data_IF_102559845738
#
_entry.id   IF_102559845738
#
_cell.length_a   1.000
_cell.length_b   1.000
_cell.length_c   1.000
_cell.angle_alpha   90.00
_cell.angle_beta   90.00
_cell.angle_gamma   90.00
#
_symmetry.space_group_name_H-M   'P 1'
#
loop_
_entity.id
_entity.type
_entity.pdbx_description
1 polymer ?
#
# COMPACT_ATOMS: atom_id res chain seq x y z
N UNK A 1 11.70 -5.87 -0.67
CA UNK A 1 10.86 -6.36 -0.73
C UNK A 1 9.48 -5.61 -0.80
N UNK A 2 8.33 -6.65 -0.90
CA UNK A 2 6.62 -5.90 -0.92
C UNK A 2 6.12 -7.12 -0.48
N UNK A 3 4.99 -6.23 0.84
CA UNK A 3 3.85 -7.11 1.30
C UNK A 3 2.74 -6.37 1.50
N UNK A 4 1.73 -7.65 0.85
CA UNK A 4 0.19 -7.71 0.69
C UNK A 4 -0.63 -7.84 1.53
N UNK A 5 -2.07 -7.59 2.45
CA UNK A 5 -2.79 -7.80 3.49
C UNK A 5 -4.25 -7.85 3.07
N UNK A 6 -4.45 -8.84 3.12
CA UNK A 6 -6.04 -8.68 3.32
C UNK A 6 -6.93 -8.09 5.02
N UNK A 7 -7.91 -6.82 4.56
CA UNK A 7 -8.12 -6.56 5.79
C UNK A 7 -9.08 -7.30 6.05
N UNK A 8 -9.65 -7.23 7.69
CA UNK A 8 -10.73 -7.80 7.97
C UNK A 8 -10.92 -6.43 9.52
N UNK A 9 -12.43 -6.03 9.04
CA UNK A 9 -12.85 -5.11 10.19
C UNK A 9 -13.34 -6.07 11.46
N UNK A 10 -13.61 -7.43 11.27
CA UNK A 10 -14.13 -8.12 12.48
C UNK A 10 -13.35 -9.48 12.07
N UNK A 11 -11.86 -9.22 12.67
CA UNK A 11 -11.20 -10.64 12.93
C UNK A 11 -11.27 -11.86 13.33
N UNK A 12 -12.44 -11.67 14.26
CA UNK A 12 -12.72 -13.07 15.18
C UNK A 12 -13.65 -13.39 14.36
N UNK A 13 -14.25 -12.67 13.20
CA UNK A 13 -15.26 -13.50 12.14
C UNK A 13 -14.83 -12.98 10.53
N UNK A 14 -13.59 -14.15 10.45
CA UNK A 14 -13.02 -13.35 8.92
C UNK A 14 -14.09 -13.55 7.91
N UNK A 15 -14.82 -14.58 7.97
CA UNK A 15 -16.14 -14.85 6.99
C UNK A 15 -17.71 -14.18 6.99
N UNK A 16 -17.64 -12.93 7.79
CA UNK A 16 -18.79 -12.22 8.41
C UNK A 16 -18.96 -11.00 6.91
N UNK A 17 -20.00 -11.57 6.08
CA UNK A 17 -19.99 -10.85 5.09
C UNK A 17 -19.62 -8.88 5.17
N UNK A 18 -19.97 -8.01 6.59
CA UNK A 18 -19.40 -6.81 6.41
C UNK A 18 -17.60 -6.91 6.43
N UNK A 19 -16.76 -7.72 6.13
CA UNK A 19 -15.65 -7.78 5.73
C UNK A 19 -15.43 -7.83 4.20
N UNK A 20 -16.64 -7.82 3.59
CA UNK A 20 -16.29 -7.97 2.05
C UNK A 20 -16.51 -6.57 1.74
N UNK A 21 -15.73 -6.48 0.19
CA UNK A 21 -16.17 -5.62 -0.74
C UNK A 21 -17.32 -5.68 -1.54
N UNK A 22 -17.55 -4.92 -2.68
CA UNK A 22 -18.28 -5.29 -3.79
C UNK A 22 -17.48 -5.91 -4.72
N UNK A 23 -17.92 -6.87 -5.42
CA UNK A 23 -17.25 -7.54 -6.35
C UNK A 23 -17.40 -7.55 -7.72
N UNK A 24 -16.51 -7.21 -8.36
CA UNK A 24 -16.97 -7.25 -9.67
C UNK A 24 -17.60 -8.15 -10.77
N UNK A 25 -18.26 -8.63 -11.83
CA UNK A 25 -18.46 -9.71 -11.91
C UNK A 25 -17.78 -10.82 -12.45
N UNK A 26 -16.26 -10.33 -13.00
CA UNK A 26 -15.04 -11.21 -13.17
C UNK A 26 -14.61 -11.66 -11.80
N UNK A 27 -14.54 -11.10 -10.88
CA UNK A 27 -14.44 -11.55 -9.57
C UNK A 27 -15.30 -12.62 -8.85
N UNK A 28 -16.36 -12.56 -8.97
CA UNK A 28 -17.92 -13.45 -8.69
C UNK A 28 -17.33 -14.39 -9.56
N UNK A 29 -17.60 -14.45 -11.18
CA UNK A 29 -17.02 -15.92 -11.91
C UNK A 29 -16.07 -16.48 -10.99
N UNK A 30 -14.54 -15.70 -10.81
CA UNK A 30 -13.48 -16.97 -10.56
C UNK A 30 -14.26 -17.09 -9.32
N UNK A 31 -14.51 -16.87 -8.58
CA UNK A 31 -14.69 -17.23 -7.01
C UNK A 31 -15.37 -18.38 -7.26
N UNK A 32 -16.80 -18.11 -7.82
CA UNK A 32 -17.41 -19.62 -8.28
C UNK A 32 -17.03 -20.68 -8.74
N UNK A 33 -16.13 -20.26 -9.95
CA UNK A 33 -15.16 -21.17 -10.52
C UNK A 33 -14.19 -22.09 -9.81
N UNK A 34 -13.83 -21.44 -8.72
CA UNK A 34 -13.07 -21.77 -8.05
C UNK A 34 -13.11 -23.05 -6.98
N UNK A 35 -14.44 -22.94 -5.98
CA UNK A 35 -15.10 -23.23 -5.57
C UNK A 35 -15.68 -24.99 -5.77
N UNK A 36 -15.88 -24.93 -7.32
CA UNK A 36 -15.99 -26.30 -7.82
C UNK A 36 -14.52 -26.90 -8.60
N UNK A 37 -13.96 -26.33 -8.31
CA UNK A 37 -12.53 -26.86 -9.07
C UNK A 37 -11.93 -28.09 -7.97
N UNK A 38 -10.97 -28.33 -8.95
CA UNK A 38 -9.44 -29.15 -8.73
C UNK A 38 -8.76 -28.72 -7.96
N UNK A 39 -8.34 -27.38 -8.03
CA UNK A 39 -7.42 -26.20 -7.75
C UNK A 39 -6.96 -26.76 -6.37
N UNK A 40 -5.09 -26.80 -5.82
CA UNK A 40 -4.72 -26.47 -5.09
C UNK A 40 -5.49 -25.59 -4.03
N UNK A 41 -5.53 -26.25 -2.49
CA UNK A 41 -6.68 -25.15 -1.65
C UNK A 41 -5.65 -23.57 -1.69
N UNK A 42 -4.76 -23.56 -1.02
CA UNK A 42 -3.87 -22.06 -1.16
C UNK A 42 -4.29 -21.39 -2.77
N UNK A 43 -4.70 -22.05 -3.29
CA UNK A 43 -4.60 -21.23 -4.94
C UNK A 43 -6.52 -20.95 -4.83
N UNK A 44 -6.98 -21.91 -4.35
CA UNK A 44 -8.82 -21.29 -4.37
C UNK A 44 -8.99 -20.06 -2.62
N UNK A 45 -7.97 -20.50 -2.19
CA UNK A 45 -8.52 -19.53 -1.34
C UNK A 45 -7.53 -18.29 -1.33
N UNK A 46 -6.39 -18.26 -1.66
CA UNK A 46 -5.89 -17.19 -2.48
C UNK A 46 -6.90 -16.04 -3.36
N UNK A 47 -7.43 -16.82 -4.35
CA UNK A 47 -9.02 -16.61 -5.35
C UNK A 47 -9.98 -16.03 -4.06
N UNK A 48 -10.34 -17.09 -3.30
CA UNK A 48 -11.64 -16.41 -2.18
C UNK A 48 -11.12 -14.91 -1.60
N UNK A 49 -9.93 -14.83 -1.36
CA UNK A 49 -9.23 -13.63 -0.85
C UNK A 49 -9.66 -12.36 -1.69
N UNK A 50 -10.59 -12.31 -2.62
CA UNK A 50 -10.95 -11.29 -3.55
C UNK A 50 -12.21 -10.75 -2.46
N UNK A 51 -12.75 -11.42 -2.16
CA UNK A 51 -13.93 -10.89 -0.85
C UNK A 51 -13.55 -10.07 -0.26
N UNK A 52 -11.95 -9.68 0.26
CA UNK A 52 -11.54 -8.75 1.06
C UNK A 52 -11.30 -7.63 0.69
N UNK A 53 -11.26 -6.59 1.30
CA UNK A 53 -10.22 -5.46 1.07
C UNK A 53 -8.70 -5.91 1.29
N UNK A 54 -8.13 -5.63 0.16
CA UNK A 54 -6.60 -5.48 -0.09
C UNK A 54 -5.48 -4.30 0.38
N UNK A 55 -4.40 -4.25 1.23
CA UNK A 55 -3.90 -3.52 1.01
C UNK A 55 -2.71 -3.87 0.18
N UNK A 56 -3.01 -3.57 -1.12
CA UNK A 56 -2.07 -4.17 -2.20
C UNK A 56 -0.35 -3.34 -1.90
N UNK A 57 0.63 -4.15 -1.70
CA UNK A 57 1.91 -3.70 -1.15
C UNK A 57 2.08 -2.82 -0.10
N UNK A 58 1.12 -2.77 0.82
CA UNK A 58 1.21 -2.41 2.11
C UNK A 58 2.47 -1.41 2.52
N UNK A 59 3.73 -2.37 2.52
CA UNK A 59 4.56 -2.11 2.55
C UNK A 59 5.75 -2.53 1.69
N UNK A 60 6.72 -1.43 1.63
CA UNK A 60 7.55 -1.82 0.86
C UNK A 60 8.80 -1.40 1.51
N UNK A 61 10.23 -2.36 1.63
CA UNK A 61 11.21 -2.74 1.94
C UNK A 61 12.38 -2.08 0.89
N UNK A 62 13.16 -1.60 0.57
CA UNK A 62 14.69 -1.46 -0.18
C UNK A 62 15.47 -1.19 0.30
N UNK A 63 17.05 -1.45 -0.14
CA UNK A 63 18.40 -0.69 0.10
C UNK A 63 18.39 -0.13 -1.08
N UNK A 64 19.55 0.75 -0.15
CA UNK A 64 20.36 2.33 -1.15
C UNK A 64 20.48 2.08 -2.25
N UNK A 65 19.94 2.14 -3.44
CA UNK A 65 20.87 2.10 -4.90
C UNK A 65 21.72 3.60 -5.37
N UNK A 66 22.80 3.44 -5.45
CA UNK A 66 23.15 4.87 -6.67
C UNK A 66 23.06 5.45 -7.32
N UNK A 67 21.98 4.99 -8.24
CA UNK A 67 21.18 5.88 -8.87
C UNK A 67 19.93 6.94 -8.35
N UNK A 68 19.70 7.08 -6.94
CA UNK A 68 18.72 7.79 -6.30
C UNK A 68 19.13 8.63 -5.22
N UNK A 69 20.70 9.21 -5.80
CA UNK A 69 21.71 9.83 -4.54
C UNK A 69 21.04 11.21 -4.36
N UNK A 70 20.26 11.57 -4.94
CA UNK A 70 20.06 12.95 -4.66
C UNK A 70 18.65 13.32 -3.91
N UNK A 71 17.83 12.42 -4.07
CA UNK A 71 16.52 11.81 -3.32
C UNK A 71 15.80 10.76 -3.13
N UNK A 72 16.37 9.73 -2.66
CA UNK A 72 16.40 8.72 -2.51
C UNK A 72 15.03 8.14 -1.45
N UNK A 73 14.49 8.79 -1.28
CA UNK A 73 13.26 8.31 0.19
C UNK A 73 12.19 9.04 -1.33
N UNK A 74 12.45 10.20 -1.29
CA UNK A 74 10.93 10.53 -2.27
C UNK A 74 10.09 10.18 -3.59
N UNK A 75 11.80 9.12 -4.34
CA UNK A 75 11.86 9.09 -5.45
C UNK A 75 10.55 7.42 -5.21
N UNK A 76 11.25 6.78 -4.03
CA UNK A 76 10.67 5.32 -3.72
C UNK A 76 9.34 5.53 -3.32
N UNK A 77 8.97 6.68 -2.38
CA UNK A 77 7.67 6.98 -2.01
C UNK A 77 6.40 7.42 -3.28
N UNK A 78 7.41 8.11 -4.14
CA UNK A 78 6.50 8.46 -5.51
C UNK A 78 6.47 7.44 -6.13
N UNK A 79 7.23 6.50 -6.23
CA UNK A 79 7.24 5.35 -6.74
C UNK A 79 5.75 4.41 -6.39
N UNK A 80 5.72 3.96 -5.14
CA UNK A 80 5.14 3.22 -4.41
C UNK A 80 3.70 3.55 -4.09
N UNK A 81 3.69 4.73 -4.54
CA UNK A 81 2.06 6.14 -4.60
C UNK A 81 1.57 5.20 -6.04
N UNK A 82 2.59 5.48 -7.18
CA UNK A 82 2.41 5.52 -7.85
C UNK A 82 1.36 4.36 -8.52
N UNK A 83 2.71 3.36 -8.31
CA UNK A 83 1.72 1.70 -7.78
C UNK A 83 0.76 1.29 -7.69
N UNK A 84 0.15 1.58 -6.29
CA UNK A 84 -0.72 1.49 -6.03
C UNK A 84 -1.96 2.19 -6.00
N UNK A 85 -1.75 2.98 -6.78
CA UNK A 85 -2.92 4.08 -7.38
C UNK A 85 -3.15 3.59 -8.43
N UNK A 86 -2.40 3.08 -9.36
CA UNK A 86 -2.55 2.25 -11.03
C UNK A 86 -3.04 0.82 -10.52
N UNK A 87 -2.98 0.41 -9.33
CA UNK A 87 -3.03 -1.04 -9.02
C UNK A 87 -4.51 -1.15 -8.27
N UNK A 88 -5.19 -0.10 -7.61
CA UNK A 88 -5.91 -0.14 -6.22
C UNK A 88 -7.25 1.00 -7.48
N UNK A 89 -7.05 1.84 -8.12
CA UNK A 89 -7.65 2.90 -8.52
C UNK A 89 -7.95 3.19 -9.41
N UNK A 90 -8.05 1.99 -10.30
CA UNK A 90 -8.04 2.23 -12.22
C UNK A 90 -8.82 2.63 -12.82
N UNK A 91 -8.87 3.76 -13.57
CA UNK A 91 -9.55 4.96 -14.32
C UNK A 91 -9.64 6.31 -13.69
N UNK A 92 -8.94 6.88 -12.71
CA UNK A 92 -8.80 7.71 -11.80
C UNK A 92 -7.68 8.53 -12.95
N UNK A 93 -7.99 10.15 -12.75
CA UNK A 93 -6.80 11.08 -13.33
C UNK A 93 -5.75 10.57 -12.60
N UNK A 94 -4.14 10.21 -13.68
CA UNK A 94 -2.73 10.03 -12.73
C UNK A 94 -2.82 11.57 -11.84
N UNK A 95 -2.58 11.64 -11.14
CA UNK A 95 -1.51 12.45 -10.49
C UNK A 95 -0.49 13.02 -11.60
N UNK A 96 -0.04 13.88 -11.92
CA UNK A 96 0.55 14.32 -12.94
C UNK A 96 2.42 13.91 -12.16
N UNK A 97 2.49 12.74 -12.66
CA UNK A 97 4.32 12.65 -12.81
C UNK A 97 4.69 13.91 -13.25
N UNK A 98 5.35 14.85 -12.92
CA UNK A 98 6.15 15.65 -13.74
C UNK A 98 6.62 15.14 -14.89
N UNK A 99 6.53 14.89 -15.62
CA UNK A 99 6.89 14.67 -17.15
C UNK A 99 7.91 15.25 -17.55
N UNK A 100 8.66 16.37 -16.47
CA UNK A 100 9.82 16.43 -16.81
C UNK A 100 10.92 15.75 -16.16
N UNK A 101 12.02 15.37 -16.56
CA UNK A 101 13.30 14.55 -16.20
C UNK A 101 13.92 15.28 -15.36
N UNK A 102 13.99 16.67 -15.15
CA UNK A 102 14.00 17.46 -14.21
C UNK A 102 13.62 17.78 -12.48
N UNK A 103 12.50 17.32 -12.96
CA UNK A 103 11.36 17.69 -11.53
C UNK A 103 11.95 16.57 -10.43
N UNK A 104 12.07 17.58 -9.41
CA UNK A 104 12.26 16.57 -7.85
C UNK A 104 10.74 15.69 -7.85
N UNK A 105 11.24 14.39 -7.40
CA UNK A 105 10.19 13.70 -6.71
C UNK A 105 9.33 14.12 -5.89
N UNK A 106 8.01 14.10 -5.84
CA UNK A 106 6.90 14.20 -4.70
C UNK A 106 6.91 15.71 -5.10
N UNK A 107 7.36 16.65 -6.30
CA UNK A 107 6.95 18.06 -6.14
C UNK A 107 5.97 18.70 -6.42
N UNK A 108 4.51 17.62 -6.69
CA UNK A 108 3.26 17.48 -7.14
C UNK A 108 2.08 17.34 -6.10
N UNK A 109 2.67 16.81 -4.82
CA UNK A 109 2.74 16.74 -3.59
C UNK A 109 2.61 17.31 -2.44
N UNK A 110 1.47 17.38 -1.33
CA UNK A 110 1.85 18.29 -0.37
C UNK A 110 2.50 16.96 0.87
N UNK A 111 3.58 17.58 0.73
CA UNK A 111 4.50 16.47 1.83
C UNK A 111 4.93 16.89 3.14
N UNK A 112 3.96 16.33 4.39
CA UNK A 112 4.94 17.03 5.41
C UNK A 112 5.69 15.93 6.05
N UNK A 113 7.00 17.02 6.02
CA UNK A 113 8.30 16.47 6.72
C UNK A 113 8.19 16.17 7.85
N UNK A 114 9.55 15.57 8.74
CA UNK A 114 9.39 15.05 9.96
C UNK A 114 8.72 14.66 10.74
N UNK A 115 7.15 14.00 10.29
CA UNK A 115 6.32 13.56 11.04
C UNK A 115 6.84 12.36 11.79
N UNK A 116 6.16 12.18 13.13
CA UNK A 116 7.28 11.47 13.70
C UNK A 116 6.24 9.62 13.57
N UNK A 117 6.91 8.60 13.38
CA UNK A 117 6.50 7.44 12.82
C UNK A 117 7.45 6.31 13.89
N UNK A 118 6.76 5.46 14.38
CA UNK A 118 7.00 4.83 15.39
C UNK A 118 7.71 2.80 14.65
N UNK A 119 8.92 3.16 15.47
CA UNK A 119 9.63 1.80 14.60
C UNK A 119 10.53 1.61 16.45
N UNK A 120 10.28 0.13 16.26
CA UNK A 120 10.87 -0.51 17.76
C UNK A 120 9.96 -0.04 18.45
N UNK A 121 8.86 1.07 18.50
CA UNK A 121 8.99 1.77 20.01
C UNK A 121 9.09 3.38 20.01
N UNK A 122 10.39 3.89 18.97
CA UNK A 122 11.01 4.53 19.47
C UNK A 122 10.79 5.56 18.08
N UNK A 123 10.67 7.24 18.07
CA UNK A 123 9.77 7.90 17.21
C UNK A 123 10.90 7.76 16.18
N UNK A 124 11.09 7.70 14.39
CA UNK A 124 11.54 7.91 13.57
C UNK A 124 10.91 9.54 12.67
N UNK A 125 11.80 9.97 12.11
CA UNK A 125 11.52 10.88 11.32
C UNK A 125 11.18 10.40 9.91
N UNK A 126 9.85 10.44 9.60
CA UNK A 126 9.34 10.22 8.10
C UNK A 126 9.00 11.31 7.97
N UNK A 127 8.33 11.01 6.27
CA UNK A 127 7.39 11.90 5.23
C UNK A 127 6.23 11.25 5.11
N UNK A 128 5.32 12.04 4.89
CA UNK A 128 3.96 11.51 5.11
C UNK A 128 3.25 12.58 3.69
N UNK A 129 2.63 12.10 2.86
CA UNK A 129 1.77 12.41 1.69
C UNK A 129 0.36 11.55 2.12
N UNK A 130 -0.50 12.95 1.86
CA UNK A 130 -2.14 12.47 1.51
C UNK A 130 -2.40 13.29 0.38
N UNK A 131 -2.96 11.42 -0.61
CA UNK A 131 -3.77 11.91 -1.50
C UNK A 131 -5.23 11.55 -1.45
N UNK A 132 -5.66 12.89 -0.85
CA UNK A 132 -7.28 12.58 -0.87
C UNK A 132 -7.90 12.30 -1.94
N UNK A 133 -8.76 11.63 -1.75
CA UNK A 133 -9.49 10.61 -1.30
C UNK A 133 -9.20 9.16 -1.11
N UNK A 134 -8.15 8.78 -1.79
CA UNK A 134 -7.62 7.63 -2.46
C UNK A 134 -6.39 7.37 -1.24
N UNK A 135 -5.45 7.78 -0.97
CA UNK A 135 -4.65 6.86 -0.17
C UNK A 135 -3.85 8.49 0.65
N UNK A 136 -3.28 7.18 2.17
CA UNK A 136 -2.10 7.80 3.03
C UNK A 136 -1.02 7.24 2.66
N UNK A 137 0.23 7.86 2.16
CA UNK A 137 1.53 7.12 2.73
C UNK A 137 2.36 7.54 3.24
N UNK A 138 3.30 6.98 3.96
CA UNK A 138 4.80 7.67 4.60
C UNK A 138 5.83 6.57 3.88
N UNK A 139 6.63 7.51 4.20
CA UNK A 139 7.88 6.80 4.16
C UNK A 139 9.12 7.41 4.64
N UNK A 140 10.18 6.49 5.15
CA UNK A 140 11.39 6.73 6.49
C UNK A 140 12.15 5.97 5.56
N UNK A 141 13.86 6.46 6.10
CA UNK A 141 14.64 6.15 6.31
C UNK A 141 15.36 5.14 7.69
N UNK A 142 15.78 3.95 7.85
CA UNK A 142 15.96 3.56 9.28
C UNK A 142 16.85 2.81 8.85
N UNK A 143 17.60 3.37 9.52
CA UNK A 143 19.45 2.97 9.38
C UNK A 143 19.73 3.03 8.11
N UNK A 144 20.01 1.49 7.46
CA UNK A 144 20.74 1.70 6.09
C UNK A 144 19.61 1.60 5.00
N UNK A 145 18.75 1.45 5.55
CA UNK A 145 17.38 1.17 4.62
C UNK A 145 16.20 1.99 4.18
N UNK A 146 15.28 2.10 3.39
CA UNK A 146 14.48 2.84 3.24
C UNK A 146 12.98 1.84 3.24
N UNK A 147 12.06 2.57 4.18
CA UNK A 147 10.76 1.76 4.00
C UNK A 147 9.76 2.99 3.79
N UNK A 148 8.61 2.43 2.69
CA UNK A 148 7.09 2.87 2.54
C UNK A 148 6.12 2.42 2.74
N UNK A 149 4.76 2.77 3.67
CA UNK A 149 3.94 2.31 2.83
C UNK A 149 2.77 3.22 2.46
N UNK A 150 1.97 2.67 1.75
CA UNK A 150 0.29 3.51 0.82
C UNK A 150 -0.67 2.50 1.61
N UNK A 151 -1.72 3.34 2.17
CA UNK A 151 -2.59 2.80 2.80
C UNK A 151 -3.65 3.01 2.02
N UNK A 152 -5.09 2.91 1.85
CA UNK A 152 -6.27 3.22 1.05
C UNK A 152 -6.67 4.04 2.30
N UNK A 153 -7.02 5.37 1.99
CA UNK A 153 -7.72 6.60 3.07
C UNK A 153 -8.80 6.04 4.05
N UNK A 154 -9.54 5.30 3.31
CA UNK A 154 -10.92 4.39 3.85
C UNK A 154 -10.69 3.46 4.59
N UNK A 155 -9.52 2.81 4.77
CA UNK A 155 -8.87 1.44 5.77
C UNK A 155 -7.77 2.73 6.92
N UNK A 156 -7.03 3.28 6.71
CA UNK A 156 -6.47 3.68 7.68
C UNK A 156 -6.80 4.56 8.97
N UNK A 157 -8.25 5.11 9.13
CA UNK A 157 -8.55 5.13 11.08
C UNK A 157 -8.53 3.90 11.47
N UNK A 158 -8.94 2.69 10.66
CA UNK A 158 -8.98 1.82 11.83
C UNK A 158 -7.41 1.03 11.64
N UNK A 159 -6.27 1.57 11.11
CA UNK A 159 -4.88 0.52 10.78
C UNK A 159 -3.99 1.90 12.13
N UNK A 160 -3.10 0.91 12.90
CA UNK A 160 -2.24 1.67 13.53
C UNK A 160 -0.60 1.13 13.30
N UNK A 161 0.06 2.47 12.61
CA UNK A 161 1.34 2.23 12.01
C UNK A 161 2.23 2.15 12.80
N UNK A 162 2.64 0.84 12.95
CA UNK A 162 4.00 0.79 13.87
C UNK A 162 4.72 -0.36 13.03
N UNK A 163 6.13 0.06 12.97
CA UNK A 163 6.83 -0.97 12.02
C UNK A 163 8.24 -2.10 13.73
N UNK A 164 8.49 -2.96 13.09
CA UNK A 164 9.41 -3.66 13.73
C UNK A 164 10.68 -3.36 12.94
N UNK A 165 11.87 -3.86 13.36
CA UNK A 165 13.35 -4.40 12.47
C UNK A 165 13.40 -6.11 13.03
N UNK A 166 13.85 -6.20 12.06
CA UNK A 166 13.34 -8.27 12.44
C UNK A 166 15.31 -8.31 11.94
#
# INVERSE_FOLDING_TARGET
>A
MCLSYSYFRFPERQEDPRNFVPLTPAQKTAIARAEGSSLPEELRDQIRRARFPTLFEAVRTSLPIPAERAHPLESRLEAHIVDVLQAMFPGQPRPERSRSPRSAPLANYDVHRGVPLLIDGEACRAYRVDIVPHVVAVGARVDDRYFTAVIPTGLYPNITLAFATL
#
